data_IF_891882632683
#
_entry.id   IF_891882632683
#
_cell.length_a   1.000
_cell.length_b   1.000
_cell.length_c   1.000
_cell.angle_alpha   90.00
_cell.angle_beta   90.00
_cell.angle_gamma   90.00
#
_symmetry.space_group_name_H-M   'P 1'
#
loop_
_entity.id
_entity.type
_entity.pdbx_description
1 polymer ?
#
# COMPACT_ATOMS: atom_id res chain seq x y z
N UNK A 1 -3.64 -0.77 13.35
CA UNK A 1 -2.27 -0.05 13.18
C UNK A 1 -2.29 1.58 12.46
N UNK A 2 -1.28 1.93 13.25
CA UNK A 2 -1.47 3.44 13.06
C UNK A 2 -0.50 3.90 11.58
N UNK A 3 0.11 3.26 11.14
CA UNK A 3 0.61 2.70 9.43
C UNK A 3 -0.64 2.63 8.72
N UNK A 4 -1.45 1.56 8.71
CA UNK A 4 -2.47 1.56 7.79
C UNK A 4 -3.24 2.65 8.28
N UNK A 5 -3.29 3.70 8.89
CA UNK A 5 -4.46 4.41 9.49
C UNK A 5 -4.17 5.41 8.63
N UNK A 6 -2.63 6.05 8.68
CA UNK A 6 -2.68 6.97 7.99
C UNK A 6 -2.29 6.79 6.46
N UNK A 7 -2.00 6.05 5.99
CA UNK A 7 -1.43 5.37 4.52
C UNK A 7 -3.44 5.29 4.20
N UNK A 8 -4.08 5.23 4.62
CA UNK A 8 -5.87 5.32 4.31
C UNK A 8 -5.59 6.87 4.01
N UNK A 9 -5.63 7.80 5.55
CA UNK A 9 -5.81 9.16 5.24
C UNK A 9 -5.43 9.96 4.06
N UNK A 10 -4.25 9.13 4.08
CA UNK A 10 -3.12 10.01 2.34
C UNK A 10 -3.83 9.24 0.79
N UNK A 11 -4.44 8.29 1.13
CA UNK A 11 -4.57 7.28 -0.17
C UNK A 11 -6.14 8.07 -0.30
N UNK A 12 -6.87 8.59 0.93
CA UNK A 12 -8.41 9.13 0.74
C UNK A 12 -7.99 11.06 0.26
N UNK A 13 -7.09 11.37 0.44
CA UNK A 13 -6.66 12.58 -0.29
C UNK A 13 -6.34 12.55 -1.74
N UNK A 14 -5.74 11.53 -2.01
CA UNK A 14 -5.55 11.30 -3.38
C UNK A 14 -6.77 10.95 -4.40
N UNK A 15 -8.04 10.57 -3.39
CA UNK A 15 -9.15 9.93 -4.12
C UNK A 15 -9.30 10.34 -5.34
N UNK A 16 -9.54 11.00 -5.63
CA UNK A 16 -9.93 11.88 -7.26
C UNK A 16 -8.56 11.65 -8.16
N UNK A 17 -7.33 11.43 -7.99
CA UNK A 17 -6.32 10.98 -8.64
C UNK A 17 -6.30 9.78 -8.94
N UNK A 18 -6.89 8.74 -7.87
CA UNK A 18 -6.94 7.56 -8.18
C UNK A 18 -8.00 6.76 -9.20
N UNK A 19 -9.14 7.69 -8.97
CA UNK A 19 -10.24 7.28 -9.96
C UNK A 19 -10.14 8.11 -11.35
N UNK A 20 -8.76 9.07 -11.44
CA UNK A 20 -8.45 9.73 -12.82
C UNK A 20 -8.55 8.67 -14.23
N UNK A 21 -9.02 8.76 -14.91
CA UNK A 21 -8.62 7.41 -16.06
C UNK A 21 -8.64 8.57 -16.98
N UNK A 22 -7.88 9.91 -16.92
CA UNK A 22 -7.61 10.85 -17.99
C UNK A 22 -6.24 10.10 -18.54
N UNK A 23 -5.55 10.03 -19.71
CA UNK A 23 -4.41 9.90 -20.61
C UNK A 23 -3.55 11.03 -20.88
N UNK A 24 -3.50 12.05 -19.46
CA UNK A 24 -2.83 12.94 -19.52
C UNK A 24 -0.96 12.46 -19.60
N UNK A 25 -0.03 12.94 -19.95
CA UNK A 25 1.83 12.65 -19.90
C UNK A 25 1.39 13.23 -18.65
N UNK A 26 2.49 12.61 -17.99
CA UNK A 26 3.16 13.04 -16.44
C UNK A 26 4.31 13.86 -16.88
N UNK A 27 4.77 14.26 -15.43
CA UNK A 27 5.78 15.33 -15.35
C UNK A 27 6.85 15.11 -16.26
N UNK A 28 7.11 13.91 -16.96
CA UNK A 28 8.46 13.07 -17.85
C UNK A 28 7.72 13.25 -19.05
N UNK A 29 6.59 13.50 -19.55
CA UNK A 29 5.85 13.36 -21.01
C UNK A 29 5.34 12.06 -21.05
N UNK A 30 5.46 10.84 -20.36
CA UNK A 30 4.82 9.18 -20.43
C UNK A 30 3.65 9.47 -20.10
N UNK A 31 3.22 8.64 -21.11
CA UNK A 31 1.54 7.96 -20.47
C UNK A 31 1.60 7.21 -19.64
N UNK A 32 1.50 7.05 -18.40
CA UNK A 32 1.66 5.82 -17.65
C UNK A 32 0.35 4.79 -17.43
N UNK A 33 0.02 3.73 -17.52
CA UNK A 33 -0.89 3.06 -17.21
C UNK A 33 -1.85 3.39 -15.80
N UNK A 34 -3.01 3.22 -15.83
CA UNK A 34 -3.88 3.16 -14.96
C UNK A 34 -3.30 2.43 -13.40
N UNK A 35 -2.69 1.43 -13.86
CA UNK A 35 -2.04 0.43 -12.77
C UNK A 35 -0.92 1.14 -12.15
N UNK A 36 0.02 1.79 -13.13
CA UNK A 36 0.87 2.59 -12.52
C UNK A 36 0.78 3.38 -11.77
N UNK A 37 -0.25 4.37 -12.35
CA UNK A 37 -0.60 5.69 -11.71
C UNK A 37 -0.73 5.41 -10.04
N UNK A 38 -1.77 4.42 -10.23
CA UNK A 38 -2.43 4.10 -8.73
C UNK A 38 -1.36 3.55 -8.14
N UNK A 39 -0.27 2.75 -8.84
CA UNK A 39 1.17 2.38 -8.01
C UNK A 39 1.77 3.39 -6.99
N UNK A 40 1.88 4.56 -8.06
CA UNK A 40 2.79 5.25 -7.27
C UNK A 40 2.13 6.50 -6.36
N UNK A 41 0.50 6.51 -6.43
CA UNK A 41 -0.17 7.13 -5.55
C UNK A 41 0.22 6.24 -4.27
N UNK A 42 -0.20 4.69 -4.18
CA UNK A 42 0.35 4.19 -2.72
C UNK A 42 1.86 4.16 -2.19
N UNK A 43 2.31 4.25 -3.13
CA UNK A 43 3.74 4.48 -3.10
C UNK A 43 4.40 5.69 -2.27
N UNK A 44 4.19 6.70 -2.72
CA UNK A 44 3.99 8.62 -2.22
C UNK A 44 3.44 8.55 -1.14
N UNK A 45 2.04 7.27 -0.69
CA UNK A 45 1.29 7.44 0.50
C UNK A 45 2.25 6.71 1.69
N UNK A 46 2.68 5.65 1.36
CA UNK A 46 3.37 4.68 1.86
C UNK A 46 5.08 5.36 2.81
N UNK A 47 5.49 6.08 1.26
CA UNK A 47 6.84 6.71 1.48
C UNK A 47 6.54 8.43 2.51
N UNK A 48 5.34 8.81 2.44
CA UNK A 48 5.19 9.91 3.53
C UNK A 48 5.61 9.24 4.88
N UNK A 49 4.50 7.89 5.33
CA UNK A 49 4.80 7.56 6.42
C UNK A 49 6.09 6.43 6.94
N UNK A 50 7.34 6.69 5.74
CA UNK A 50 8.25 5.71 6.23
C UNK A 50 8.54 6.17 8.01
N UNK A 51 8.46 7.49 8.46
CA UNK A 51 8.56 7.82 10.02
C UNK A 51 7.83 7.26 10.87
N UNK A 52 6.88 6.53 10.72
CA UNK A 52 6.30 5.78 11.47
C UNK A 52 6.49 4.28 11.38
N UNK A 53 7.58 3.70 10.34
CA UNK A 53 8.07 2.52 9.99
C UNK A 53 9.04 2.38 11.28
N UNK A 54 8.58 1.59 12.33
CA UNK A 54 9.41 1.27 13.86
C UNK A 54 10.44 0.02 13.33
N UNK A 55 11.33 -0.76 13.84
CA UNK A 55 11.60 -1.93 13.80
C UNK A 55 10.25 -2.93 13.97
N UNK A 56 9.60 -2.13 15.57
CA UNK A 56 9.24 -3.29 16.00
C UNK A 56 7.55 -3.19 15.22
N UNK A 57 7.05 -2.13 14.46
CA UNK A 57 6.05 -2.41 13.55
C UNK A 57 6.58 -2.96 12.33
N UNK A 58 7.85 -3.23 11.71
CA UNK A 58 8.30 -3.98 10.87
C UNK A 58 8.50 -5.52 11.49
N UNK A 59 8.70 -5.65 12.59
CA UNK A 59 9.27 -7.10 12.84
C UNK A 59 7.48 -7.93 13.12
N UNK A 60 6.85 -6.81 13.47
CA UNK A 60 5.23 -7.37 13.68
C UNK A 60 4.81 -7.99 12.06
N UNK A 61 4.75 -7.11 11.01
CA UNK A 61 4.37 -7.55 9.73
C UNK A 61 4.96 -8.48 9.30
N UNK A 62 6.30 -8.36 9.45
CA UNK A 62 7.19 -9.88 8.94
C UNK A 62 6.79 -10.88 9.54
N UNK A 63 6.28 -11.08 11.10
CA UNK A 63 5.67 -12.20 11.14
C UNK A 63 4.17 -12.46 10.99
N UNK A 64 3.64 -11.54 10.70
CA UNK A 64 2.13 -12.00 10.12
C UNK A 64 1.80 -12.12 8.84
N UNK A 65 3.76 -11.62 7.71
CA UNK A 65 3.28 -12.47 6.27
C UNK A 65 3.99 -14.01 6.91
N UNK A 66 4.85 -13.71 7.63
CA UNK A 66 5.33 -15.68 7.49
C UNK A 66 4.59 -16.38 7.44
N UNK A 67 3.38 -16.04 9.03
CA UNK A 67 2.29 -16.88 9.52
C UNK A 67 1.01 -17.24 8.21
N UNK A 68 1.08 -15.83 7.40
CA UNK A 68 -0.13 -16.27 6.51
C UNK A 68 0.08 -17.01 5.70
N UNK A 69 1.86 -16.86 4.82
CA UNK A 69 2.69 -18.13 4.19
C UNK A 69 2.85 -19.39 4.84
N UNK A 70 2.67 -19.34 5.70
CA UNK A 70 3.05 -20.61 6.42
C UNK A 70 1.45 -21.55 6.84
N UNK A 71 0.07 -20.50 6.56
CA UNK A 71 -0.81 -21.24 6.70
C UNK A 71 -1.42 -21.42 4.92
N UNK A 72 -0.75 -20.64 4.05
CA UNK A 72 -1.10 -21.14 2.82
C UNK A 72 -0.69 -21.96 2.49
N UNK A 73 0.53 -22.70 2.89
CA UNK A 73 1.49 -23.93 2.88
C UNK A 73 1.01 -24.70 3.32
N UNK A 74 0.45 -24.74 4.24
CA UNK A 74 -0.67 -25.92 5.11
C UNK A 74 -1.71 -26.11 4.54
N UNK A 75 -2.30 -25.67 3.57
CA UNK A 75 -4.02 -25.12 3.15
C UNK A 75 -5.03 -24.74 4.27
N UNK A 76 -4.23 -24.13 5.75
CA UNK A 76 -4.99 -23.47 6.39
C UNK A 76 -5.72 -22.56 6.28
N UNK A 77 -6.98 -22.14 6.87
CA UNK A 77 -7.97 -21.01 6.78
C UNK A 77 -7.16 -19.88 6.58
N UNK A 78 -7.11 -18.89 6.07
CA UNK A 78 -6.42 -17.55 6.07
C UNK A 78 -7.19 -16.70 6.55
N UNK A 79 -6.95 -16.25 8.00
CA UNK A 79 -8.18 -15.13 8.10
C UNK A 79 -7.23 -13.95 8.00
N UNK A 80 -7.83 -13.15 7.47
CA UNK A 80 -7.39 -11.74 7.46
C UNK A 80 -8.25 -10.51 8.06
N UNK A 81 -7.57 -10.04 9.14
CA UNK A 81 -7.61 -8.79 10.06
C UNK A 81 -8.34 -9.67 11.43
N UNK A 82 -8.20 -9.55 12.40
CA UNK A 82 -8.84 -9.32 14.13
C UNK A 82 -8.64 -8.07 14.69
#
# INVERSE_FOLDING_TARGET
>A
SVLKSRIKRDVALDRHAIYDRSREPDSNGEILSISERQMHILERAATANMNVMTPALVASMELHCRDFVTKAANNEDMVYGM
#
